data_IF_892523647789
#
_entry.id   IF_892523647789
#
_cell.length_a   1.000
_cell.length_b   1.000
_cell.length_c   1.000
_cell.angle_alpha   90.00
_cell.angle_beta   90.00
_cell.angle_gamma   90.00
#
_symmetry.space_group_name_H-M   'P 1'
#
loop_
_entity.id
_entity.type
_entity.pdbx_description
1 polymer ?
#
# COMPACT_ATOMS: atom_id res chain seq x y z
N UNK A 1 -0.62 9.09 -7.43
CA UNK A 1 0.77 9.52 -8.52
C UNK A 1 1.21 9.42 -9.77
N UNK A 2 1.83 9.85 -9.86
CA UNK A 2 1.88 10.11 -11.89
C UNK A 2 3.09 10.14 -11.85
N UNK A 3 3.83 8.70 -12.87
CA UNK A 3 5.16 8.67 -13.19
C UNK A 3 4.87 7.22 -13.91
N UNK A 4 6.30 7.27 -14.67
CA UNK A 4 6.57 5.96 -14.95
C UNK A 4 7.19 4.95 -13.88
N UNK A 5 7.39 5.26 -12.68
CA UNK A 5 7.63 4.35 -11.04
C UNK A 5 7.49 5.54 -10.16
N UNK A 6 7.81 5.05 -9.18
CA UNK A 6 7.47 5.43 -7.79
C UNK A 6 7.49 4.37 -6.85
N UNK A 7 7.91 4.98 -5.75
CA UNK A 7 7.34 4.08 -4.15
C UNK A 7 6.69 4.64 -3.19
N UNK A 8 5.54 4.16 -2.31
CA UNK A 8 5.21 4.46 -0.85
C UNK A 8 4.92 3.49 -0.37
N UNK A 9 4.70 3.89 0.85
CA UNK A 9 4.57 3.02 2.22
C UNK A 9 3.57 3.46 3.44
N UNK A 10 3.27 2.48 4.17
CA UNK A 10 2.58 2.91 5.31
C UNK A 10 2.98 4.30 6.18
N UNK A 11 1.97 4.51 6.73
CA UNK A 11 2.14 5.68 7.56
C UNK A 11 3.21 5.19 8.86
N UNK A 12 4.06 5.92 9.23
CA UNK A 12 5.11 5.60 10.19
C UNK A 12 6.24 4.24 9.84
N UNK A 13 5.89 4.05 9.10
CA UNK A 13 7.16 2.86 7.84
C UNK A 13 8.83 4.02 8.11
N UNK A 14 9.60 2.87 9.03
CA UNK A 14 9.98 1.59 9.34
C UNK A 14 9.41 1.10 10.29
N UNK A 15 8.62 2.03 11.15
CA UNK A 15 7.93 1.33 12.55
C UNK A 15 6.59 1.26 12.26
N UNK A 16 5.64 0.85 13.63
CA UNK A 16 4.13 0.43 13.25
C UNK A 16 3.39 1.39 12.60
N UNK A 17 2.58 1.11 11.95
CA UNK A 17 1.39 2.18 11.28
C UNK A 17 0.17 2.57 12.50
N UNK A 18 -0.02 3.39 12.74
CA UNK A 18 -1.19 3.60 13.49
C UNK A 18 -2.00 2.97 13.42
N UNK A 19 -2.55 2.97 15.08
CA UNK A 19 -4.06 2.07 14.57
C UNK A 19 -5.37 3.33 13.87
N UNK A 20 -6.52 2.31 13.34
CA UNK A 20 -7.79 3.22 13.07
C UNK A 20 -6.94 4.03 11.51
N UNK A 21 -6.50 3.45 10.39
CA UNK A 21 -6.46 4.60 9.68
C UNK A 21 -6.41 3.39 8.50
N UNK A 22 -7.29 4.38 7.34
CA UNK A 22 -7.40 3.92 5.93
C UNK A 22 -6.44 4.39 5.31
N UNK A 23 -5.78 4.05 4.55
CA UNK A 23 -4.73 4.63 3.36
C UNK A 23 -5.64 4.41 1.83
N UNK A 24 -5.52 5.50 1.11
CA UNK A 24 -5.92 5.27 -0.32
C UNK A 24 -4.65 5.92 -1.31
N UNK A 25 -4.29 5.15 -1.60
CA UNK A 25 -3.02 5.79 -3.22
C UNK A 25 -3.45 5.00 -4.61
N UNK A 26 -4.36 6.78 -5.01
CA UNK A 26 -4.43 6.37 -6.34
C UNK A 26 -3.27 6.41 -7.25
N UNK A 27 -3.24 5.31 -7.98
CA UNK A 27 -1.98 4.96 -9.02
C UNK A 27 -2.37 5.56 -10.20
N UNK A 28 -1.62 6.64 -11.41
CA UNK A 28 -2.51 6.59 -12.93
C UNK A 28 -1.15 6.43 -13.53
N UNK A 29 -1.07 5.78 -14.63
CA UNK A 29 -0.60 5.65 -15.71
C UNK A 29 -1.69 6.58 -17.13
N UNK A 30 -0.53 6.82 -18.09
CA UNK A 30 -1.07 7.05 -19.28
C UNK A 30 -1.86 5.84 -20.18
N UNK A 31 -3.03 5.59 -20.95
CA UNK A 31 -3.53 5.02 -21.65
C UNK A 31 -1.96 4.07 -22.38
N UNK A 32 -2.93 2.75 -22.48
CA UNK A 32 -1.03 1.62 -23.38
C UNK A 32 -0.34 1.15 -22.46
N UNK A 33 -0.48 1.35 -21.25
CA UNK A 33 0.50 1.23 -19.65
C UNK A 33 -0.37 0.61 -18.94
N UNK A 34 0.38 -0.69 -18.26
CA UNK A 34 0.22 -1.00 -16.66
C UNK A 34 0.58 -0.93 -16.15
N UNK A 35 0.02 -1.14 -14.62
CA UNK A 35 0.35 -0.97 -13.31
C UNK A 35 0.90 -2.50 -12.55
N UNK A 36 2.53 -2.41 -12.41
CA UNK A 36 3.22 -3.28 -11.67
C UNK A 36 3.44 -2.58 -10.26
N UNK A 37 2.21 -4.17 -9.42
CA UNK A 37 3.25 -3.24 -7.75
C UNK A 37 4.04 -4.79 -7.39
N UNK A 38 4.91 -4.08 -6.12
CA UNK A 38 5.62 -4.43 -5.80
C UNK A 38 6.12 -4.32 -4.22
N UNK A 39 5.34 -5.47 -3.44
CA UNK A 39 5.38 -5.19 -1.81
C UNK A 39 7.26 -5.92 -1.57
N UNK A 40 7.65 -4.97 -0.90
CA UNK A 40 8.91 -5.38 -0.89
C UNK A 40 8.90 -5.85 0.73
N UNK A 41 7.81 -5.27 1.82
CA UNK A 41 7.90 -5.59 3.43
C UNK A 41 6.08 -5.12 3.05
N UNK A 42 6.16 -6.64 4.10
CA UNK A 42 4.38 -6.61 4.49
C UNK A 42 4.04 -6.90 6.18
N UNK A 43 3.53 -6.22 6.68
CA UNK A 43 3.62 -6.70 8.35
C UNK A 43 2.29 -6.18 8.60
N UNK A 44 1.17 -6.84 8.80
CA UNK A 44 0.08 -6.44 9.65
C UNK A 44 -0.72 -7.39 10.57
N UNK A 45 -1.51 -6.56 11.55
CA UNK A 45 -2.67 -7.84 12.19
C UNK A 45 -2.93 -8.94 11.80
N UNK A 46 -2.74 -10.06 11.98
CA UNK A 46 -3.22 -11.15 11.86
C UNK A 46 -4.21 -11.74 12.14
N UNK A 47 -5.44 -11.95 11.22
CA UNK A 47 -6.76 -12.49 11.55
C UNK A 47 -6.75 -13.32 10.65
N UNK A 48 -7.41 -14.46 10.45
CA UNK A 48 -7.88 -15.55 9.94
C UNK A 48 -9.32 -15.11 8.34
N UNK A 49 -9.58 -14.08 8.53
CA UNK A 49 -10.16 -13.12 7.49
C UNK A 49 -9.98 -12.05 7.36
N UNK A 50 -8.90 -11.61 7.56
CA UNK A 50 -8.69 -10.06 7.62
C UNK A 50 -9.48 -9.04 8.24
N UNK A 51 -9.81 -9.46 9.05
CA UNK A 51 -11.23 -8.61 9.69
C UNK A 51 -10.56 -7.12 10.54
N UNK A 52 -9.39 -7.09 10.96
CA UNK A 52 -8.91 -5.50 11.61
C UNK A 52 -8.35 -4.91 10.69
N UNK A 53 -7.17 -5.44 10.07
CA UNK A 53 -6.00 -5.15 9.07
C UNK A 53 -6.07 -5.58 7.45
N UNK A 54 -6.29 -5.06 6.89
CA UNK A 54 -5.99 -5.52 5.16
C UNK A 54 -5.29 -4.26 4.39
N UNK A 55 -4.62 -5.18 2.81
CA UNK A 55 -4.09 -4.62 1.92
C UNK A 55 -4.97 -4.28 0.88
#
# INVERSE_FOLDING_TARGET
MSGVSGSFSSPGYPNNYPHNKECIWNIRVTPGNSIQLTIHDFDVEYHSSCKYDSL
#
